data_IF_777248983484
#
_entry.id   IF_777248983484
#
_cell.length_a   1.000
_cell.length_b   1.000
_cell.length_c   1.000
_cell.angle_alpha   90.00
_cell.angle_beta   90.00
_cell.angle_gamma   90.00
#
_symmetry.space_group_name_H-M   'P 1'
#
loop_
_entity.id
_entity.type
_entity.pdbx_description
1 polymer ?
#
# COMPACT_ATOMS: atom_id res chain seq x y z
N UNK A 1 13.25 -43.39 -26.74
CA UNK A 1 12.71 -42.05 -25.52
C UNK A 1 13.69 -40.59 -26.00
N UNK A 2 13.61 -40.08 -26.25
CA UNK A 2 13.87 -38.66 -26.26
C UNK A 2 13.55 -37.49 -25.29
N UNK A 3 14.43 -37.54 -24.74
CA UNK A 3 14.33 -36.28 -23.56
C UNK A 3 13.81 -35.21 -24.01
N UNK A 4 12.29 -34.17 -24.21
CA UNK A 4 12.63 -32.90 -24.19
C UNK A 4 13.09 -32.30 -23.43
N UNK A 5 13.84 -30.82 -23.81
CA UNK A 5 14.92 -30.30 -23.20
C UNK A 5 13.82 -29.19 -22.68
N UNK A 6 14.63 -28.59 -21.55
CA UNK A 6 13.55 -27.72 -20.64
C UNK A 6 13.14 -26.51 -22.17
N UNK A 7 12.34 -26.17 -22.37
CA UNK A 7 11.77 -25.02 -23.56
C UNK A 7 12.11 -24.02 -22.20
N UNK A 8 13.35 -23.57 -22.00
CA UNK A 8 13.38 -21.62 -21.49
C UNK A 8 12.54 -21.32 -22.64
N UNK A 9 11.43 -20.63 -22.16
CA UNK A 9 10.42 -19.68 -23.46
C UNK A 9 10.47 -18.28 -22.97
N UNK A 10 11.28 -17.37 -23.55
CA UNK A 10 10.64 -16.09 -23.24
C UNK A 10 9.11 -15.64 -22.84
N UNK A 11 9.00 -14.15 -22.70
CA UNK A 11 8.17 -13.61 -22.63
C UNK A 11 6.62 -13.99 -23.06
N UNK A 12 5.92 -14.34 -22.23
CA UNK A 12 3.97 -14.81 -23.08
C UNK A 12 3.75 -13.56 -23.38
N UNK A 13 2.57 -14.41 -23.86
CA UNK A 13 1.42 -13.11 -24.35
C UNK A 13 0.93 -12.74 -23.06
N UNK A 14 0.34 -13.18 -22.22
CA UNK A 14 0.00 -12.51 -20.64
C UNK A 14 1.13 -11.47 -20.63
N UNK A 15 2.01 -11.82 -20.17
CA UNK A 15 3.67 -11.16 -19.80
C UNK A 15 3.28 -9.87 -20.33
N UNK A 16 4.02 -10.03 -21.79
CA UNK A 16 3.61 -8.92 -22.63
C UNK A 16 2.57 -7.71 -22.59
N UNK A 17 1.26 -8.34 -22.50
CA UNK A 17 0.09 -7.61 -21.89
C UNK A 17 0.34 -6.94 -20.69
N UNK A 18 0.73 -7.47 -19.79
CA UNK A 18 0.42 -6.98 -18.15
C UNK A 18 2.14 -6.04 -18.04
N UNK A 19 2.68 -6.09 -19.26
CA UNK A 19 4.01 -5.39 -19.03
C UNK A 19 3.76 -4.44 -19.71
N UNK A 20 3.21 -4.13 -20.71
CA UNK A 20 2.74 -3.18 -21.78
C UNK A 20 1.48 -2.03 -20.79
N UNK A 21 0.74 -2.90 -20.13
CA UNK A 21 -0.06 -1.91 -19.13
C UNK A 21 0.74 -1.43 -18.24
N UNK A 22 1.50 -2.14 -17.35
CA UNK A 22 2.20 -1.42 -16.16
C UNK A 22 3.11 -0.36 -16.82
N UNK A 23 3.57 -0.58 -17.27
CA UNK A 23 4.87 0.72 -18.01
C UNK A 23 4.16 1.85 -18.98
N UNK A 24 2.93 1.39 -19.38
CA UNK A 24 1.63 2.69 -19.61
C UNK A 24 0.95 3.18 -18.45
N UNK A 25 1.21 2.44 -17.66
CA UNK A 25 0.51 3.31 -15.87
C UNK A 25 1.48 3.65 -15.03
N UNK A 26 2.65 3.27 -15.26
CA UNK A 26 3.96 3.79 -14.93
C UNK A 26 4.55 5.52 -15.49
N UNK A 27 3.67 5.07 -16.73
CA UNK A 27 4.11 6.41 -17.82
C UNK A 27 3.47 7.91 -17.36
N UNK A 28 2.28 7.37 -16.34
CA UNK A 28 1.33 8.47 -15.63
C UNK A 28 1.42 8.98 -14.66
N UNK A 29 0.80 9.59 -13.93
CA UNK A 29 0.63 10.32 -12.54
C UNK A 29 -0.54 9.95 -12.26
N UNK A 30 -0.55 9.79 -10.49
CA UNK A 30 -2.06 9.42 -9.87
C UNK A 30 -2.68 11.01 -9.46
N UNK A 31 -1.67 12.26 -9.72
CA UNK A 31 -1.83 13.15 -9.15
C UNK A 31 -2.52 14.16 -9.93
N UNK A 32 -3.60 13.10 -11.33
CA UNK A 32 -4.07 14.20 -11.95
C UNK A 32 -5.31 14.66 -11.12
N UNK A 33 -6.04 15.88 -11.33
CA UNK A 33 -7.04 16.38 -11.45
C UNK A 33 -8.20 15.95 -11.70
N UNK A 34 -9.98 15.21 -11.38
CA UNK A 34 -10.46 14.79 -12.04
C UNK A 34 -11.42 15.65 -12.88
N UNK A 35 -11.47 14.91 -14.53
CA UNK A 35 -11.58 13.87 -14.90
C UNK A 35 -9.98 13.68 -15.16
N UNK A 36 -9.67 12.54 -14.87
CA UNK A 36 -8.18 12.12 -15.87
C UNK A 36 -8.18 12.16 -17.15
N UNK A 37 -6.67 12.56 -17.51
CA UNK A 37 -6.70 12.52 -19.09
C UNK A 37 -6.60 11.22 -19.77
N UNK A 38 -6.77 10.86 -21.21
CA UNK A 38 -7.61 9.87 -21.70
C UNK A 38 -6.22 8.24 -21.38
N UNK A 39 -4.92 8.68 -21.48
CA UNK A 39 -4.15 7.97 -21.42
C UNK A 39 -4.19 6.79 -19.56
N UNK A 40 -4.33 7.81 -18.96
CA UNK A 40 -4.84 7.19 -17.60
C UNK A 40 -5.94 6.90 -17.30
N UNK A 41 -6.71 7.08 -17.84
CA UNK A 41 -8.43 6.47 -17.86
C UNK A 41 -8.14 5.17 -18.82
N UNK A 42 -7.77 4.92 -19.96
CA UNK A 42 -7.52 3.98 -20.44
C UNK A 42 -6.78 2.81 -19.98
N UNK A 43 -5.72 3.19 -19.42
CA UNK A 43 -4.95 2.11 -18.27
C UNK A 43 -5.78 1.47 -17.27
N UNK A 44 -6.36 2.18 -16.64
CA UNK A 44 -7.05 2.27 -15.47
C UNK A 44 -8.15 1.09 -16.20
N UNK A 45 -8.80 1.37 -16.83
CA UNK A 45 -9.81 0.29 -17.76
C UNK A 45 -8.97 -0.70 -17.83
N UNK A 46 -8.10 -1.25 -18.55
CA UNK A 46 -7.58 -2.67 -18.45
C UNK A 46 -7.00 -3.00 -17.70
N UNK A 47 -6.59 -2.45 -16.19
CA UNK A 47 -6.23 -2.92 -14.95
C UNK A 47 -7.60 -3.23 -14.73
N UNK A 48 -8.41 -2.78 -14.51
CA UNK A 48 -9.91 -2.59 -14.13
C UNK A 48 -10.36 -4.47 -15.14
N UNK A 49 -10.27 -4.62 -15.74
CA UNK A 49 -10.83 -5.67 -16.65
C UNK A 49 -10.32 -7.00 -16.48
N UNK A 50 -8.76 -6.86 -16.22
CA UNK A 50 -7.83 -7.92 -16.11
C UNK A 50 -7.89 -8.14 -14.45
N UNK A 51 -8.17 -7.71 -13.67
CA UNK A 51 -8.74 -7.88 -12.28
C UNK A 51 -9.96 -8.82 -12.46
N UNK A 52 -11.01 -8.01 -13.32
CA UNK A 52 -12.51 -8.69 -13.17
C UNK A 52 -12.25 -10.38 -13.32
N UNK A 53 -11.41 -10.52 -14.78
CA UNK A 53 -11.21 -11.85 -15.29
C UNK A 53 -10.19 -12.52 -14.50
N UNK A 54 -9.62 -12.34 -13.31
CA UNK A 54 -8.69 -13.12 -12.20
C UNK A 54 -9.80 -12.78 -11.28
N UNK A 55 -10.53 -14.17 -10.83
CA UNK A 55 -11.38 -14.70 -9.93
C UNK A 55 -10.82 -14.57 -8.99
N UNK A 56 -11.89 -14.41 -7.54
CA UNK A 56 -11.06 -14.81 -6.16
C UNK A 56 -10.48 -15.71 -5.53
N UNK A 57 -11.10 -16.98 -5.78
CA UNK A 57 -11.00 -18.32 -6.07
C UNK A 57 -9.59 -18.58 -6.55
N UNK A 58 -9.33 -18.25 -7.72
CA UNK A 58 -8.29 -17.95 -8.76
C UNK A 58 -6.88 -17.91 -7.90
N UNK A 59 -6.90 -16.53 -7.23
CA UNK A 59 -6.31 -15.68 -6.91
C UNK A 59 -5.85 -15.80 -5.57
N UNK A 60 -6.65 -16.74 -5.03
CA UNK A 60 -6.07 -17.35 -3.29
C UNK A 60 -5.95 -18.68 -3.45
N UNK A 61 -5.92 -19.78 -4.57
CA UNK A 61 -5.33 -20.59 -5.18
C UNK A 61 -4.21 -20.33 -5.09
N UNK A 62 -4.01 -19.25 -6.36
CA UNK A 62 -2.78 -18.40 -6.40
C UNK A 62 -1.58 -18.29 -5.16
N UNK A 63 -2.03 -17.75 -4.13
CA UNK A 63 -1.44 -17.27 -2.98
C UNK A 63 -0.94 -18.74 -2.11
N UNK A 64 -1.81 -19.17 -2.08
CA UNK A 64 -1.46 -20.91 -1.64
C UNK A 64 -0.88 -21.92 -2.03
N UNK A 65 -0.31 -21.65 -3.42
CA UNK A 65 0.22 -22.49 -4.21
C UNK A 65 1.91 -22.74 -3.92
N UNK A 66 2.58 -23.33 -4.58
CA UNK A 66 3.84 -23.79 -4.22
C UNK A 66 4.51 -22.68 -5.29
N UNK A 67 5.82 -22.36 -4.98
CA UNK A 67 6.43 -21.69 -5.75
C UNK A 67 6.22 -21.38 -7.49
N UNK A 68 7.19 -22.86 -7.92
CA UNK A 68 6.91 -23.34 -9.06
C UNK A 68 5.46 -23.35 -9.77
N UNK A 69 4.74 -23.39 -8.90
CA UNK A 69 2.98 -23.13 -9.76
C UNK A 69 2.99 -21.90 -9.58
N UNK A 70 2.79 -21.22 -8.24
CA UNK A 70 2.72 -19.46 -8.64
C UNK A 70 3.32 -19.08 -9.80
N UNK A 71 4.68 -19.29 -10.23
CA UNK A 71 5.51 -18.87 -11.10
C UNK A 71 5.50 -19.02 -12.59
N UNK A 72 4.56 -20.27 -12.52
CA UNK A 72 3.64 -20.56 -13.78
C UNK A 72 2.48 -20.24 -13.95
N UNK A 73 1.74 -19.42 -12.94
CA UNK A 73 0.85 -18.82 -13.33
C UNK A 73 0.88 -17.29 -13.60
N UNK A 74 1.70 -16.69 -12.87
CA UNK A 74 2.29 -15.29 -13.16
C UNK A 74 2.89 -15.52 -14.46
N UNK A 75 3.11 -16.18 -15.66
CA UNK A 75 3.37 -16.73 -16.75
C UNK A 75 1.95 -16.24 -17.35
N UNK A 76 0.45 -16.82 -16.90
CA UNK A 76 -0.20 -16.95 -17.74
C UNK A 76 -1.83 -16.45 -17.60
N UNK A 77 -1.61 -15.45 -16.66
CA UNK A 77 -2.70 -14.56 -16.27
C UNK A 77 -1.82 -12.92 -16.38
N UNK A 78 -2.48 -12.14 -17.33
CA UNK A 78 -2.49 -11.19 -17.21
C UNK A 78 -2.33 -10.22 -15.71
N UNK A 79 -3.55 -10.43 -15.27
CA UNK A 79 -3.43 -10.10 -13.54
C UNK A 79 -2.24 -10.21 -12.32
N UNK A 80 -2.17 -11.57 -12.24
CA UNK A 80 -1.16 -12.16 -11.44
C UNK A 80 0.46 -11.54 -12.28
N UNK A 81 0.30 -11.83 -13.62
CA UNK A 81 1.72 -10.76 -14.33
C UNK A 81 1.88 -9.29 -13.68
N UNK A 82 0.89 -9.04 -13.35
CA UNK A 82 0.87 -7.67 -13.34
C UNK A 82 1.23 -7.36 -11.65
N UNK A 83 0.55 -7.76 -11.28
CA UNK A 83 1.30 -8.49 -9.50
C UNK A 83 2.15 -8.25 -9.60
N UNK A 84 2.88 -9.25 -10.10
CA UNK A 84 4.06 -9.84 -9.85
C UNK A 84 5.14 -8.62 -10.60
N UNK A 85 4.87 -7.86 -11.40
CA UNK A 85 5.52 -6.89 -11.97
C UNK A 85 5.89 -5.77 -11.39
N UNK A 86 4.61 -5.28 -10.39
CA UNK A 86 4.33 -4.49 -9.69
C UNK A 86 5.60 -4.37 -8.64
N UNK A 87 5.66 -5.40 -8.26
CA UNK A 87 6.57 -5.83 -6.96
C UNK A 87 7.60 -5.97 -7.63
N UNK A 88 8.40 -6.54 -8.26
CA UNK A 88 9.59 -6.66 -8.94
C UNK A 88 9.94 -5.00 -9.52
N UNK A 89 9.22 -4.24 -10.14
CA UNK A 89 9.66 -2.55 -10.31
C UNK A 89 9.70 -2.30 -9.23
N UNK A 90 8.85 -2.09 -7.75
CA UNK A 90 9.53 -1.03 -6.71
C UNK A 90 10.60 -1.89 -5.92
N UNK A 91 10.89 -2.64 -5.93
CA UNK A 91 12.10 -3.42 -5.77
C UNK A 91 13.31 -3.39 -6.04
N UNK A 92 12.93 -3.14 -7.55
CA UNK A 92 13.90 -2.01 -8.27
C UNK A 92 14.08 -0.70 -8.09
N UNK A 93 13.20 -0.24 -8.29
CA UNK A 93 13.07 1.14 -7.72
C UNK A 93 13.70 1.61 -6.15
N UNK A 94 13.77 0.44 -5.22
CA UNK A 94 13.97 1.13 -3.82
C UNK A 94 15.51 1.03 -4.26
N UNK A 95 16.06 -0.53 -5.27
CA UNK A 95 17.62 -0.58 -5.04
C UNK A 95 18.49 0.73 -5.77
N UNK A 96 17.94 1.29 -6.75
CA UNK A 96 18.67 2.17 -7.58
C UNK A 96 17.93 4.04 -7.13
N UNK A 97 16.74 3.63 -6.59
CA UNK A 97 16.51 5.50 -6.16
C UNK A 97 17.95 5.75 -4.73
N UNK A 98 18.47 6.49 -5.03
CA UNK A 98 19.43 7.60 -4.09
C UNK A 98 17.73 8.42 -3.84
N UNK A 99 17.95 8.64 -2.51
CA UNK A 99 17.00 9.58 -2.41
C UNK A 99 17.56 11.24 -2.10
N UNK A 100 17.36 12.67 -2.32
CA UNK A 100 18.02 13.26 -1.96
C UNK A 100 17.79 14.26 -0.73
N UNK A 101 18.69 14.65 -0.10
CA UNK A 101 18.17 15.91 1.08
C UNK A 101 17.24 16.53 0.55
N UNK A 102 15.98 16.64 1.88
CA UNK A 102 14.69 17.09 1.54
C UNK A 102 13.31 16.65 0.29
N UNK A 103 13.88 15.46 0.59
CA UNK A 103 12.83 14.45 -0.86
C UNK A 103 11.99 13.48 0.26
N UNK A 104 11.30 12.50 -0.06
CA UNK A 104 10.79 11.28 0.19
C UNK A 104 10.09 10.92 -1.14
N UNK A 105 10.70 9.50 -0.77
CA UNK A 105 9.42 8.66 -2.12
C UNK A 105 8.81 7.70 -1.70
N UNK A 106 7.62 7.44 -2.09
CA UNK A 106 6.51 6.96 -1.54
C UNK A 106 6.22 5.93 -3.10
N UNK A 107 5.99 4.64 -2.34
CA UNK A 107 5.85 3.67 -3.33
C UNK A 107 4.34 2.60 -2.37
N UNK A 108 3.16 2.62 -3.89
CA UNK A 108 2.11 1.78 -4.06
C UNK A 108 2.44 0.36 -4.49
N UNK A 109 2.35 -0.76 -3.35
CA UNK A 109 2.23 -1.95 -3.59
C UNK A 109 1.16 -2.56 -4.01
N UNK A 110 0.17 -2.91 -3.40
CA UNK A 110 -0.83 -3.76 -3.36
C UNK A 110 -1.77 -3.46 -2.43
N UNK A 111 -3.27 -3.45 -2.49
CA UNK A 111 -3.93 -3.33 -1.31
C UNK A 111 -3.92 -1.62 -0.73
N UNK A 112 -3.20 -1.82 0.37
CA UNK A 112 -2.85 -0.43 1.00
C UNK A 112 -1.23 -1.03 1.98
N UNK A 113 -0.91 -1.76 0.97
CA UNK A 113 0.94 -2.06 1.14
C UNK A 113 1.95 -0.87 0.81
N UNK A 114 2.44 0.15 1.54
CA UNK A 114 3.00 1.01 1.23
C UNK A 114 4.74 1.66 1.67
N UNK A 115 5.85 1.84 0.63
CA UNK A 115 6.88 1.42 1.14
C UNK A 115 7.39 2.73 0.99
N UNK A 116 7.90 3.75 2.22
CA UNK A 116 8.40 5.02 2.05
C UNK A 116 9.92 4.87 2.10
N UNK A 117 10.78 5.57 1.41
CA UNK A 117 12.48 5.88 1.58
C UNK A 117 13.06 7.51 1.47
N UNK A 118 13.29 7.55 3.02
CA UNK A 118 13.44 8.52 2.88
C UNK A 118 15.74 8.66 2.59
N UNK A 119 16.40 9.73 2.17
CA UNK A 119 17.44 9.82 2.11
C UNK A 119 18.24 8.72 3.61
N UNK A 120 17.83 9.00 4.68
CA UNK A 120 18.73 7.84 5.43
C UNK A 120 17.58 6.36 5.55
N UNK A 121 16.36 6.44 5.85
CA UNK A 121 15.70 5.30 6.00
C UNK A 121 14.69 4.79 5.27
N UNK A 122 14.37 3.31 4.69
CA UNK A 122 13.43 2.95 4.32
C UNK A 122 12.22 2.09 4.70
N UNK A 123 11.31 2.28 4.78
CA UNK A 123 10.26 1.76 5.95
C UNK A 123 8.92 1.02 4.70
N UNK A 124 8.28 -0.05 5.72
CA UNK A 124 7.38 -0.45 4.70
C UNK A 124 5.72 -0.65 5.73
N UNK A 125 4.55 -0.30 5.15
CA UNK A 125 3.67 -0.25 6.38
C UNK A 125 2.80 -1.38 5.01
N UNK A 126 1.77 -2.26 6.17
CA UNK A 126 1.20 -3.15 5.28
C UNK A 126 1.15 -4.03 4.39
N UNK A 127 2.87 -4.29 4.04
CA UNK A 127 2.92 -5.23 3.00
C UNK A 127 2.50 -6.50 2.66
N UNK A 128 1.56 -6.48 1.85
CA UNK A 128 1.15 -8.56 1.63
C UNK A 128 1.16 -8.03 0.53
N UNK A 129 2.48 -9.22 0.00
CA UNK A 129 2.77 -9.65 -1.26
C UNK A 129 3.27 -11.09 -1.16
N UNK A 130 2.98 -12.08 -2.42
CA UNK A 130 3.16 -13.33 -1.80
C UNK A 130 4.75 -13.48 -1.87
N UNK A 131 5.68 -12.84 -2.19
CA UNK A 131 7.01 -12.59 -2.46
C UNK A 131 7.82 -11.19 -1.65
N UNK A 132 6.62 -10.87 -0.80
CA UNK A 132 6.93 -9.95 0.33
C UNK A 132 8.41 -9.86 0.75
N UNK A 133 8.85 -11.33 1.22
CA UNK A 133 10.24 -11.19 1.88
C UNK A 133 11.34 -10.90 1.01
N UNK A 134 11.73 -10.83 -0.37
CA UNK A 134 12.13 -10.49 -0.77
C UNK A 134 12.77 -8.53 -0.79
N UNK A 135 11.85 -7.85 0.16
CA UNK A 135 11.74 -6.41 0.55
C UNK A 135 13.00 -6.21 1.86
N UNK A 136 12.80 -7.52 2.56
CA UNK A 136 13.17 -7.12 3.73
C UNK A 136 15.21 -6.86 3.94
N UNK A 137 15.72 -7.00 2.55
CA UNK A 137 17.24 -6.74 2.62
C UNK A 137 17.13 -4.73 2.31
N UNK A 138 15.80 -4.14 2.17
CA UNK A 138 16.14 -3.06 1.68
C UNK A 138 15.08 -2.22 2.54
N UNK A 139 14.49 -2.75 3.56
CA UNK A 139 13.89 -2.16 4.40
C UNK A 139 14.33 -2.05 5.79
N UNK A 140 14.40 -1.27 6.73
CA UNK A 140 15.35 -0.88 8.13
C UNK A 140 14.00 -1.29 9.08
N UNK A 141 12.72 -1.06 8.96
CA UNK A 141 11.71 -1.70 9.69
C UNK A 141 10.20 -1.61 9.04
N UNK A 142 9.32 -1.95 9.29
CA UNK A 142 8.49 -2.58 9.47
C UNK A 142 7.09 -2.51 9.99
N UNK A 143 5.95 -1.67 9.50
CA UNK A 143 4.64 -1.29 10.42
C UNK A 143 3.84 -2.38 9.92
N UNK A 144 2.69 -3.04 10.79
CA UNK A 144 1.47 -3.60 10.84
C UNK A 144 0.64 -3.19 11.01
N UNK A 145 -0.67 -2.73 10.53
CA UNK A 145 -1.49 -2.12 11.32
C UNK A 145 -2.34 -3.08 12.55
N UNK A 146 -2.64 -4.64 11.76
CA UNK A 146 -3.95 -5.51 12.39
C UNK A 146 -3.40 -6.64 11.89
N UNK A 147 -4.06 -7.71 12.36
CA UNK A 147 -4.28 -9.06 12.17
C UNK A 147 -5.28 -9.50 11.16
N UNK A 148 -5.04 -8.99 9.52
CA UNK A 148 -5.95 -9.69 9.19
C UNK A 148 -4.76 -9.73 7.76
N UNK A 149 -5.38 -10.76 7.01
CA UNK A 149 -4.11 -11.60 6.10
C UNK A 149 -3.96 -10.19 5.16
N UNK A 150 -4.44 -9.80 4.35
CA UNK A 150 -4.31 -8.56 3.33
C UNK A 150 -4.00 -7.64 3.79
N UNK A 151 -3.46 -7.62 5.24
CA UNK A 151 -2.05 -6.21 5.50
C UNK A 151 -0.78 -6.86 6.10
N UNK A 152 -0.70 -8.20 5.83
CA UNK A 152 0.70 -8.65 5.68
C UNK A 152 1.56 -9.70 5.39
N UNK A 153 2.35 -9.97 5.37
CA UNK A 153 3.43 -11.48 4.85
C UNK A 153 4.38 -11.62 6.31
N UNK A 154 3.50 -12.87 6.30
CA UNK A 154 4.30 -13.95 7.67
C UNK A 154 5.47 -14.47 7.65
N UNK A 155 6.10 -14.59 6.00
CA UNK A 155 7.52 -14.29 5.58
C UNK A 155 8.40 -13.31 5.57
N UNK A 156 7.66 -12.14 5.49
CA UNK A 156 8.20 -10.93 5.21
C UNK A 156 8.68 -10.57 6.71
N UNK A 157 7.63 -10.85 7.91
CA UNK A 157 7.77 -10.22 9.34
C UNK A 157 8.74 -11.06 9.63
N UNK A 158 8.76 -12.13 9.16
CA UNK A 158 9.53 -13.72 10.53
C UNK A 158 11.35 -12.96 9.57
N UNK A 159 11.51 -12.76 8.38
CA UNK A 159 12.61 -12.59 7.81
C UNK A 159 13.23 -11.13 8.66
N UNK A 160 12.28 -9.86 8.58
CA UNK A 160 12.76 -9.04 9.35
C UNK A 160 13.32 -9.07 11.01
N UNK A 161 12.52 -10.10 11.62
CA UNK A 161 12.96 -10.35 12.97
C UNK A 161 14.14 -11.12 13.15
N UNK A 162 14.11 -11.93 12.23
CA UNK A 162 15.29 -13.09 12.08
C UNK A 162 16.48 -11.97 11.54
N UNK A 163 16.49 -11.06 10.86
CA UNK A 163 17.60 -9.66 10.75
C UNK A 163 17.99 -8.66 11.50
N UNK A 164 16.75 -8.81 12.67
CA UNK A 164 17.01 -8.11 14.22
C UNK A 164 16.41 -6.57 13.86
N UNK A 165 15.76 -6.52 12.57
CA UNK A 165 14.88 -5.43 12.58
C UNK A 165 13.67 -5.05 13.05
N UNK A 166 13.60 -4.07 13.50
CA UNK A 166 11.53 -3.37 13.97
C UNK A 166 10.71 -3.76 13.14
N UNK A 167 9.56 -4.39 13.76
CA UNK A 167 8.43 -4.86 13.51
C UNK A 167 7.41 -4.14 14.51
N UNK A 168 6.65 -2.93 13.96
CA UNK A 168 5.61 -2.39 15.04
C UNK A 168 4.50 -2.77 14.58
N UNK A 169 3.68 -3.49 15.03
CA UNK A 169 2.34 -3.83 15.72
C UNK A 169 1.84 -3.56 17.09
N UNK A 170 0.55 -3.80 16.93
CA UNK A 170 -0.29 -4.85 18.17
C UNK A 170 -0.21 -6.30 19.08
N UNK A 171 -0.16 -6.95 17.80
CA UNK A 171 0.00 -8.11 17.84
C UNK A 171 1.11 -9.08 17.29
N UNK A 172 2.16 -8.58 16.95
CA UNK A 172 3.41 -9.66 16.56
C UNK A 172 4.25 -9.49 17.74
N UNK A 173 4.39 -11.16 18.25
CA UNK A 173 5.35 -11.46 18.95
C UNK A 173 6.97 -11.20 18.69
N UNK A 174 7.89 -10.87 19.02
CA UNK A 174 8.75 -10.32 19.07
C UNK A 174 9.46 -9.19 18.49
N UNK A 175 8.72 -8.45 17.74
CA UNK A 175 8.07 -7.39 17.78
C UNK A 175 8.01 -6.01 18.75
N UNK A 176 8.10 -4.72 17.99
CA UNK A 176 7.86 -3.78 19.16
C UNK A 176 6.40 -3.49 19.28
N UNK A 177 5.37 -4.29 20.46
CA UNK A 177 3.95 -4.45 20.13
C UNK A 177 3.78 -3.47 21.60
N UNK A 178 2.54 -2.76 21.02
CA UNK A 178 1.31 -2.31 21.74
C UNK A 178 -0.02 -2.50 21.92
N UNK A 179 -0.91 -2.51 23.05
CA UNK A 179 -1.92 -2.39 22.97
C UNK A 179 -2.83 -0.94 23.48
N UNK A 180 -1.84 0.02 23.51
CA UNK A 180 -2.37 1.61 24.16
C UNK A 180 -1.40 2.19 22.75
N UNK A 181 -2.17 3.41 22.94
CA UNK A 181 -1.17 4.25 22.26
C UNK A 181 -0.24 4.58 22.63
N UNK A 182 1.01 5.08 21.38
CA UNK A 182 2.59 4.56 22.39
C UNK A 182 3.20 5.47 21.02
N UNK A 183 4.66 6.09 21.69
CA UNK A 183 5.45 6.78 20.75
C UNK A 183 6.71 5.82 20.21
N UNK A 184 6.88 5.83 19.19
CA UNK A 184 8.50 5.06 19.03
C UNK A 184 9.49 6.05 17.94
N UNK A 185 10.51 5.64 18.04
CA UNK A 185 11.55 6.50 17.24
C UNK A 185 12.44 5.26 16.43
N UNK A 186 12.90 6.03 15.36
CA UNK A 186 13.82 5.19 14.66
C UNK A 186 14.99 5.93 13.74
N UNK A 187 15.79 5.90 14.24
CA UNK A 187 16.93 6.65 13.67
C UNK A 187 16.03 8.64 13.90
N UNK A 188 15.46 9.55 12.77
CA UNK A 188 15.13 10.81 12.80
C UNK A 188 13.67 10.48 12.68
N UNK A 189 12.90 9.41 12.90
CA UNK A 189 11.56 9.13 12.10
C UNK A 189 10.84 8.97 13.38
N UNK A 190 9.82 9.85 13.68
CA UNK A 190 9.26 9.22 15.08
C UNK A 190 7.84 8.58 14.16
N UNK A 191 7.34 7.88 15.39
CA UNK A 191 5.86 6.93 14.79
C UNK A 191 4.98 6.97 16.56
N UNK A 192 4.20 7.53 15.62
CA UNK A 192 3.37 7.81 16.61
C UNK A 192 2.00 6.94 16.38
N UNK A 193 1.60 6.24 17.57
CA UNK A 193 0.47 5.23 17.46
C UNK A 193 -0.36 5.39 18.14
N UNK A 194 -1.90 5.83 17.51
CA UNK A 194 -2.99 5.53 17.92
C UNK A 194 -3.80 3.70 17.77
N UNK A 195 -4.73 3.47 18.66
CA UNK A 195 -5.19 2.26 18.85
C UNK A 195 -6.62 2.56 18.80
N UNK A 196 -7.44 1.66 16.95
CA UNK A 196 -8.36 1.76 17.06
C UNK A 196 -9.55 0.94 17.01
N UNK A 197 -10.99 1.10 17.07
CA UNK A 197 -11.46 -0.43 16.57
C UNK A 197 -11.37 -0.74 14.89
N UNK A 198 -11.43 -1.78 14.60
CA UNK A 198 -11.68 -2.01 13.11
C UNK A 198 -13.07 -2.04 12.94
N UNK A 199 -13.22 -1.17 11.68
CA UNK A 199 -14.45 -0.65 10.47
C UNK A 199 -15.27 -0.71 11.32
N UNK A 200 -16.42 -1.54 11.12
CA UNK A 200 -18.07 -2.20 11.98
C UNK A 200 -17.77 -2.73 12.06
N UNK A 201 -16.74 -4.50 12.33
CA UNK A 201 -16.73 -5.61 12.83
C UNK A 201 -17.39 -5.71 13.96
N UNK A 202 -17.08 -4.90 15.04
CA UNK A 202 -17.03 -5.15 16.45
C UNK A 202 -15.52 -5.14 16.92
N UNK A 203 -14.50 -5.44 16.15
CA UNK A 203 -13.38 -5.83 16.77
C UNK A 203 -12.60 -4.22 17.27
N UNK A 204 -13.09 -4.37 18.74
CA UNK A 204 -12.78 -3.27 19.83
C UNK A 204 -11.04 -3.50 19.79
N UNK A 205 -10.26 -2.16 19.83
CA UNK A 205 -9.04 -1.46 19.88
C UNK A 205 -8.09 -2.66 18.66
N UNK A 206 -8.17 -2.78 17.79
CA UNK A 206 -7.52 -3.68 16.93
C UNK A 206 -7.00 -3.75 15.73
N UNK A 207 -6.49 -2.35 15.65
CA UNK A 207 -5.96 -1.51 14.63
C UNK A 207 -5.09 -0.75 15.53
N UNK A 208 -3.64 -0.57 14.82
CA UNK A 208 -3.06 0.63 14.96
C UNK A 208 -2.46 1.31 13.86
N UNK A 209 -3.16 2.50 14.07
CA UNK A 209 -2.96 3.62 13.28
C UNK A 209 -1.37 4.17 13.83
N UNK A 210 -0.81 4.36 12.32
CA UNK A 210 0.88 5.06 12.48
C UNK A 210 0.71 6.30 11.29
N UNK A 211 1.27 6.97 12.89
CA UNK A 211 1.81 8.72 12.03
C UNK A 211 3.21 8.66 11.80
N UNK A 212 3.89 9.05 11.53
CA UNK A 212 4.71 9.21 10.92
C UNK A 212 5.69 10.94 10.88
N UNK A 213 6.66 10.87 11.55
CA UNK A 213 7.38 12.42 11.22
C UNK A 213 8.90 12.23 10.70
N UNK A 214 8.91 11.99 9.54
CA UNK A 214 10.17 11.72 8.73
C UNK A 214 11.65 12.72 9.12
N UNK A 215 11.50 13.30 9.61
CA UNK A 215 12.51 14.30 10.19
C UNK A 215 13.29 15.54 9.24
N UNK A 216 13.86 16.00 9.07
CA UNK A 216 14.77 17.10 8.18
C UNK A 216 14.96 16.80 6.86
N UNK A 217 15.71 15.76 6.66
CA UNK A 217 15.97 15.00 5.33
C UNK A 217 15.20 14.70 4.77
N UNK A 218 14.40 14.19 4.93
CA UNK A 218 12.59 14.04 4.48
C UNK A 218 11.73 15.19 3.46
N UNK A 219 12.67 16.09 4.15
CA UNK A 219 12.12 17.67 3.95
C UNK A 219 10.75 17.74 4.75
N UNK A 220 11.03 17.19 6.15
CA UNK A 220 9.81 17.07 6.87
C UNK A 220 8.63 16.40 7.13
N UNK A 221 8.74 15.40 5.73
CA UNK A 221 7.58 14.70 5.71
C UNK A 221 6.95 14.05 6.72
N UNK A 222 5.41 14.10 6.78
CA UNK A 222 4.44 13.68 7.35
C UNK A 222 3.49 13.03 7.23
N UNK A 223 3.34 11.65 7.85
CA UNK A 223 2.75 10.48 7.01
C UNK A 223 1.00 10.17 7.95
N UNK A 224 -0.03 9.91 7.52
CA UNK A 224 -0.63 9.12 8.90
C UNK A 224 -1.28 7.78 7.65
N UNK A 225 -1.09 6.72 8.20
CA UNK A 225 -1.75 5.46 7.92
C UNK A 225 -2.68 4.96 8.40
N UNK A 226 -3.84 5.14 8.27
CA UNK A 226 -5.25 4.15 8.92
C UNK A 226 -5.45 2.93 8.82
N UNK A 227 -4.69 1.98 8.69
CA UNK A 227 -5.02 0.69 8.20
C UNK A 227 -6.79 0.53 8.33
N UNK A 228 -7.01 -0.27 8.99
CA UNK A 228 -8.32 -0.90 8.69
C UNK A 228 -9.73 -0.35 9.51
N UNK A 229 -9.02 0.71 10.80
CA UNK A 229 -9.47 2.17 11.34
C UNK A 229 -11.26 2.34 10.90
N UNK A 230 -11.78 2.34 11.87
CA UNK A 230 -13.18 2.74 12.28
C UNK A 230 -13.77 4.05 11.96
N UNK A 231 -12.13 5.38 11.67
CA UNK A 231 -12.46 6.31 11.85
C UNK A 231 -13.04 7.08 12.72
N UNK A 232 -13.55 6.94 14.08
CA UNK A 232 -14.30 7.42 15.10
C UNK A 232 -12.90 8.31 15.22
N UNK A 233 -13.06 9.63 15.44
CA UNK A 233 -12.33 10.44 15.55
C UNK A 233 -11.51 10.60 17.23
N UNK A 234 -12.79 10.29 17.79
CA UNK A 234 -12.23 10.15 19.78
C UNK A 234 -11.28 8.96 20.19
N UNK A 235 -10.97 8.04 19.01
CA UNK A 235 -9.76 7.18 19.48
C UNK A 235 -8.60 7.08 18.36
N UNK A 236 -8.65 8.64 17.52
CA UNK A 236 -7.52 9.30 17.07
C UNK A 236 -6.75 10.06 18.35
N UNK A 237 -6.06 9.75 19.20
CA UNK A 237 -5.76 10.52 20.29
C UNK A 237 -4.20 10.74 20.07
N UNK A 238 -3.69 10.28 19.29
CA UNK A 238 -1.88 9.59 19.37
C UNK A 238 -1.93 10.28 17.81
N UNK A 239 -2.14 11.18 16.96
CA UNK A 239 -2.01 11.71 15.86
C UNK A 239 -1.33 13.09 15.42
N UNK A 240 -1.05 13.76 14.57
CA UNK A 240 -0.94 15.40 14.17
C UNK A 240 -2.22 15.61 13.48
N UNK A 241 -1.96 17.14 14.17
CA UNK A 241 -2.96 18.11 13.41
C UNK A 241 -3.00 18.03 11.81
N UNK A 242 -1.73 18.15 11.37
CA UNK A 242 -1.40 18.36 10.38
C UNK A 242 -0.80 17.27 9.26
N UNK A 243 -0.46 16.49 8.59
CA UNK A 243 -0.04 15.61 7.93
C UNK A 243 0.13 15.91 6.65
N UNK A 244 1.54 15.54 5.78
CA UNK A 244 1.43 15.96 3.83
C UNK A 244 0.89 15.05 3.36
N UNK A 245 0.55 13.92 3.99
CA UNK A 245 -0.16 12.68 3.03
C UNK A 245 -0.78 11.78 4.49
N UNK A 246 -2.43 11.60 3.52
CA UNK A 246 -2.74 10.93 4.57
C UNK A 246 -3.70 9.80 3.85
N UNK A 247 -3.58 8.77 4.33
CA UNK A 247 -3.60 7.06 3.36
C UNK A 247 -5.00 6.42 3.78
N UNK A 248 -6.03 6.41 3.63
CA UNK A 248 -7.20 5.90 4.67
C UNK A 248 -7.55 4.35 3.25
N UNK A 249 -7.94 3.58 4.12
CA UNK A 249 -8.72 2.61 3.65
C UNK A 249 -10.20 3.02 2.63
N UNK A 250 -10.76 2.49 1.65
CA UNK A 250 -12.21 2.95 0.80
C UNK A 250 -12.92 2.55 2.42
N UNK A 251 -13.97 3.10 2.69
CA UNK A 251 -15.36 2.58 3.55
C UNK A 251 -15.98 2.28 3.28
N UNK A 252 -16.72 1.03 3.61
CA UNK A 252 -17.94 0.75 3.26
C UNK A 252 -18.91 1.41 3.54
N UNK A 253 -18.95 2.45 4.09
CA UNK A 253 -19.95 3.09 4.47
C UNK A 253 -19.10 4.26 3.78
N UNK A 254 -20.43 5.24 2.58
CA UNK A 254 -19.96 6.39 2.35
C UNK A 254 -19.51 7.59 2.98
N UNK A 255 -17.90 7.98 2.63
CA UNK A 255 -17.49 8.73 3.00
C UNK A 255 -17.24 8.96 4.68
N UNK A 256 -17.01 8.10 5.09
CA UNK A 256 -16.72 7.65 6.85
C UNK A 256 -15.19 8.33 7.05
N UNK A 257 -14.34 7.92 5.86
CA UNK A 257 -13.33 8.24 5.77
C UNK A 257 -13.69 10.01 6.37
N UNK A 258 -14.00 10.78 5.87
CA UNK A 258 -13.77 12.68 6.12
C UNK A 258 -14.23 12.93 7.57
N UNK A 259 -14.78 11.66 8.72
CA UNK A 259 -15.20 11.44 10.37
C UNK A 259 -13.30 12.09 10.33
N UNK A 260 -12.33 11.92 10.19
CA UNK A 260 -11.25 11.92 10.46
C UNK A 260 -10.13 13.65 9.71
N UNK A 261 -10.68 13.65 8.83
CA UNK A 261 -10.20 14.90 7.78
C UNK A 261 -10.63 16.35 8.43
N UNK A 262 -10.21 17.26 8.76
CA UNK A 262 -10.81 18.21 9.14
C UNK A 262 -9.35 18.77 10.31
N UNK A 263 -9.98 19.67 11.54
CA UNK A 263 -9.37 20.17 12.58
C UNK A 263 -9.87 19.82 13.72
N UNK A 264 -10.83 19.26 13.71
CA UNK A 264 -11.08 18.91 14.83
C UNK A 264 -10.62 18.06 15.99
N UNK A 265 -10.76 17.38 17.25
CA UNK A 265 -10.08 16.57 18.00
C UNK A 265 -10.41 15.46 17.36
N UNK A 266 -9.08 14.38 16.94
CA UNK A 266 -8.84 13.18 16.36
C UNK A 266 -9.25 13.65 15.09
N UNK A 267 -9.31 14.58 14.38
CA UNK A 267 -8.90 14.86 12.92
C UNK A 267 -7.67 15.04 12.70
N UNK A 268 -6.93 15.12 11.51
CA UNK A 268 -6.00 15.77 11.06
C UNK A 268 -6.43 16.49 9.62
N UNK A 269 -5.64 17.96 9.03
CA UNK A 269 -5.69 18.24 8.16
C UNK A 269 -4.61 17.96 7.06
N UNK A 270 -4.78 16.90 6.11
CA UNK A 270 -3.63 16.32 4.97
C UNK A 270 -3.32 17.50 4.00
N UNK A 271 -2.52 17.40 3.34
CA UNK A 271 -2.39 18.46 2.21
C UNK A 271 -3.02 17.48 0.85
N UNK A 272 -2.72 15.99 1.32
CA UNK A 272 -2.73 14.97 0.13
C UNK A 272 -3.84 13.75 0.76
N UNK A 273 -4.38 13.45 -0.05
CA UNK A 273 -5.22 12.02 0.64
C UNK A 273 -5.05 10.76 -0.80
N UNK A 274 -4.36 9.78 -0.04
CA UNK A 274 -3.60 8.51 -1.35
C UNK A 274 -5.07 7.46 -0.71
N UNK A 275 -5.52 7.49 -1.36
CA UNK A 275 -7.68 6.55 -1.66
C UNK A 275 -6.83 5.65 -1.60
N UNK A 276 -6.99 4.47 -0.48
CA UNK A 276 -6.06 2.95 -0.86
C UNK A 276 -7.14 1.63 -0.34
N UNK A 277 -6.60 0.82 -0.38
CA UNK A 277 -7.34 -0.51 -0.09
C UNK A 277 -8.62 -1.10 -1.07
N UNK A 278 -7.77 -0.83 -2.42
CA UNK A 278 -9.10 -1.13 -3.19
C UNK A 278 -8.52 -2.64 -4.13
N UNK A 279 -9.32 -2.75 -4.48
CA UNK A 279 -8.99 -4.07 -5.98
C UNK A 279 -8.27 -5.13 -5.14
N UNK A 280 -8.68 -5.50 -4.19
CA UNK A 280 -8.25 -6.68 -3.08
C UNK A 280 -8.71 -7.81 -3.75
N UNK A 281 -7.87 -8.70 -4.43
CA UNK A 281 -7.75 -9.90 -5.03
C UNK A 281 -8.77 -10.94 -4.93
N UNK A 282 -8.00 -10.74 -3.56
CA UNK A 282 -9.09 -11.59 -2.28
C UNK A 282 -10.73 -12.14 -2.46
N UNK A 283 -10.98 -10.43 -2.45
CA UNK A 283 -12.14 -10.44 -2.32
C UNK A 283 -13.25 -10.52 -4.01
N UNK A 284 -14.01 -10.95 -3.96
CA UNK A 284 -15.14 -11.49 -4.98
C UNK A 284 -15.61 -9.95 -5.94
N UNK A 285 -16.16 -8.95 -4.82
CA UNK A 285 -17.21 -8.00 -5.69
C UNK A 285 -16.49 -6.93 -4.97
N UNK A 286 -17.33 -5.76 -5.07
CA UNK A 286 -17.60 -4.67 -4.36
C UNK A 286 -18.47 -4.78 -2.88
N UNK A 287 -19.81 -5.40 -3.39
CA UNK A 287 -20.40 -5.56 -2.11
C UNK A 287 -19.63 -6.61 -0.95
N UNK A 288 -18.34 -7.36 -1.10
CA UNK A 288 -17.59 -8.19 -1.03
C UNK A 288 -15.75 -7.11 -0.47
N UNK A 289 -16.10 -5.99 -0.50
CA UNK A 289 -14.87 -4.83 -0.51
C UNK A 289 -14.10 -5.41 -1.33
N UNK A 290 -14.20 -5.55 -2.87
CA UNK A 290 -13.19 -5.27 -3.70
C UNK A 290 -13.65 -3.76 -4.31
N UNK A 291 -13.25 -3.15 -4.05
CA UNK A 291 -13.59 -1.38 -4.69
C UNK A 291 -13.00 -1.40 -5.75
N UNK A 292 -13.96 -1.32 -6.79
CA UNK A 292 -13.21 -0.74 -8.04
C UNK A 292 -12.59 0.39 -8.14
N UNK A 293 -11.58 0.63 -9.23
CA UNK A 293 -11.24 1.88 -9.56
C UNK A 293 -12.11 2.57 -9.45
N UNK A 294 -12.87 2.77 -10.66
CA UNK A 294 -13.94 3.64 -10.71
C UNK A 294 -14.78 4.07 -9.15
N UNK A 295 -14.91 3.60 -8.60
CA UNK A 295 -15.41 3.67 -7.10
C UNK A 295 -14.28 4.52 -6.45
N UNK A 296 -13.09 3.78 -6.78
CA UNK A 296 -12.63 4.54 -5.71
C UNK A 296 -12.35 6.11 -6.56
N UNK A 297 -11.89 6.62 -7.61
CA UNK A 297 -12.02 7.59 -8.54
C UNK A 297 -13.28 8.83 -7.71
N UNK A 298 -14.45 7.74 -7.77
CA UNK A 298 -15.66 8.93 -7.65
C UNK A 298 -15.34 8.84 -5.88
N UNK A 299 -15.03 8.14 -5.12
CA UNK A 299 -14.82 8.29 -3.81
C UNK A 299 -14.06 9.52 -3.63
N UNK A 300 -12.80 9.63 -4.01
CA UNK A 300 -11.35 10.13 -4.02
C UNK A 300 -12.12 11.72 -4.39
N UNK A 301 -12.83 11.67 -5.05
CA UNK A 301 -13.56 13.18 -6.03
C UNK A 301 -13.91 13.67 -4.47
N UNK A 302 -14.86 13.23 -3.39
CA UNK A 302 -15.75 13.65 -2.49
C UNK A 302 -15.32 13.70 -1.51
N UNK A 303 -13.86 13.13 -0.70
CA UNK A 303 -13.27 13.40 0.49
C UNK A 303 -12.99 15.06 0.55
N UNK A 304 -13.18 15.46 1.68
CA UNK A 304 -12.91 16.64 2.58
C UNK A 304 -10.96 17.43 2.35
N UNK A 305 -10.50 16.50 0.59
CA UNK A 305 -9.43 16.90 0.82
C UNK A 305 -8.86 17.54 -0.81
N UNK A 306 -8.42 18.73 -0.90
CA UNK A 306 -8.25 19.43 -2.26
C UNK A 306 -7.86 18.36 -3.29
N UNK A 307 -6.33 17.64 -2.85
CA UNK A 307 -6.00 16.77 -3.65
C UNK A 307 -5.81 15.26 -2.89
N UNK A 308 -6.99 14.49 -3.26
CA UNK A 308 -6.97 13.11 -3.33
C UNK A 308 -7.41 12.57 -4.67
N UNK A 309 -6.50 11.62 -4.29
CA UNK A 309 -6.06 10.72 -5.33
C UNK A 309 -6.08 9.20 -4.88
N UNK A 310 -6.11 8.40 -6.54
CA UNK A 310 -5.69 6.96 -6.43
C UNK A 310 -5.04 6.72 -6.81
N UNK A 311 -3.54 6.35 -5.77
CA UNK A 311 -2.03 5.48 -6.68
C UNK A 311 -2.61 4.28 -7.13
N UNK A 312 -2.03 3.62 -7.57
CA UNK A 312 -2.02 1.85 -8.20
C UNK A 312 -0.46 1.39 -7.47
N UNK A 313 -0.55 0.07 -8.33
CA UNK A 313 0.55 -0.79 -8.09
C UNK A 313 1.64 -0.66 -8.31
N UNK A 314 2.47 -0.07 -8.05
CA UNK A 314 4.00 0.16 -8.51
C UNK A 314 4.59 1.68 -8.91
N UNK A 315 3.44 2.37 -8.48
CA UNK A 315 3.01 4.19 -8.91
C UNK A 315 4.13 4.55 -7.73
N UNK A 316 5.10 5.20 -8.46
CA UNK A 316 5.95 6.23 -7.09
C UNK A 316 5.61 7.63 -7.14
N UNK A 317 5.67 8.27 -5.70
CA UNK A 317 5.26 9.81 -5.66
C UNK A 317 6.28 10.44 -5.00
N UNK A 318 6.96 11.38 -5.22
CA UNK A 318 8.23 11.99 -4.20
C UNK A 318 7.23 13.60 -4.27
N UNK A 319 7.60 13.25 -2.25
CA UNK A 319 7.29 14.03 -1.61
C UNK A 319 8.90 15.69 -1.61
N UNK A 320 8.66 16.80 -2.46
CA UNK A 320 9.87 17.49 -2.83
C UNK A 320 9.27 19.04 -2.51
N UNK A 321 10.26 20.35 -2.25
CA UNK A 321 9.80 21.55 -2.33
C UNK A 321 8.05 21.46 -1.26
N UNK A 322 7.94 20.90 -0.35
CA UNK A 322 6.64 20.97 0.16
C UNK A 322 5.53 20.67 -0.42
N UNK A 323 5.51 19.50 -1.61
CA UNK A 323 4.84 19.34 -2.28
C UNK A 323 4.79 17.84 -2.89
N UNK A 324 3.68 17.36 -3.34
CA UNK A 324 3.70 15.74 -3.70
C UNK A 324 3.79 16.54 -5.81
N UNK A 325 4.52 15.15 -6.07
CA UNK A 325 5.07 15.36 -7.25
C UNK A 325 4.90 14.05 -7.99
#
# INVERSE_FOLDING_TARGET
>A
MTYAQPVEIGETTDMKTAKEVAEALWATTPLQQQPLNAERSEVLKKIQKMADDCTSDFFESYIASLDQSAEMREKYDPMLAFYRLSLDHVINAIKTTTVENGTTCIWQLYNMGYIVKTPTTCFGIDINHRWAEKLEPYLDFLCVTHKHQDHYNTALINAMLNAGKPVYSNWIKGGYTSKKNTDYQFNNIKIHVSITDHNNSGLSNFVSVFTFECGDDSGNFTMLHTGDSNFKAAQYTNILPHVNVLIPRYAPNALTENNIIGTGAGQTKPDYVLLSHILELSHESEEESRWSLNSALERASKLNCENSVVPFWGEKLVWKDGKLN
#
